data_IF_155551988714
#
_entry.id   IF_155551988714
#
_cell.length_a   1.000
_cell.length_b   1.000
_cell.length_c   1.000
_cell.angle_alpha   90.00
_cell.angle_beta   90.00
_cell.angle_gamma   90.00
#
_symmetry.space_group_name_H-M   'P 1'
#
loop_
_entity.id
_entity.type
_entity.pdbx_description
1 polymer ?
#
# COMPACT_ATOMS: atom_id res chain seq x y z
N UNK A 1 76.46 52.60 0.04
CA UNK A 1 75.87 51.52 -0.06
C UNK A 1 76.90 50.71 -0.80
N UNK A 2 77.57 49.80 -0.52
CA UNK A 2 78.42 48.90 -1.53
C UNK A 2 77.75 48.45 -2.44
N UNK A 3 78.47 47.78 -3.27
CA UNK A 3 78.10 46.88 -4.13
C UNK A 3 77.56 45.35 -3.48
N UNK A 4 78.00 45.05 -2.86
CA UNK A 4 77.36 43.63 -1.95
C UNK A 4 76.27 43.54 -1.40
N UNK A 5 75.77 44.88 -0.62
CA UNK A 5 74.25 45.32 0.02
C UNK A 5 73.36 45.33 -1.32
N UNK A 6 73.55 46.05 -2.35
CA UNK A 6 72.59 46.20 -3.40
C UNK A 6 72.25 44.81 -3.97
N UNK A 7 72.97 43.82 -4.02
CA UNK A 7 73.09 42.13 -4.23
C UNK A 7 72.22 41.86 -3.24
N UNK A 8 72.33 41.80 -1.79
CA UNK A 8 71.52 41.24 -0.94
C UNK A 8 70.20 41.47 -1.19
N UNK A 9 69.83 43.09 -1.29
CA UNK A 9 68.78 43.79 -1.24
C UNK A 9 67.69 43.07 -3.07
N UNK A 10 68.37 43.12 -4.09
CA UNK A 10 67.95 42.29 -4.85
C UNK A 10 67.58 40.80 -4.56
N UNK A 11 68.31 40.00 -3.98
CA UNK A 11 68.60 38.39 -3.50
C UNK A 11 66.49 38.54 -2.80
N UNK A 12 66.93 39.69 -1.46
CA UNK A 12 65.63 39.52 -0.97
C UNK A 12 64.36 39.79 -1.30
N UNK A 13 64.31 40.76 -2.62
CA UNK A 13 62.81 40.94 -3.46
C UNK A 13 62.87 40.06 -4.31
N UNK A 14 63.89 39.17 -4.48
CA UNK A 14 63.36 38.19 -5.72
C UNK A 14 63.28 36.81 -4.72
N UNK A 15 63.61 36.52 -3.56
CA UNK A 15 63.11 35.75 -2.70
C UNK A 15 61.33 35.99 -1.99
N UNK A 16 61.04 37.29 -2.02
CA UNK A 16 59.76 38.06 -1.43
C UNK A 16 59.09 37.61 -2.91
N UNK A 17 59.49 37.73 -3.74
CA UNK A 17 58.17 37.88 -5.04
C UNK A 17 58.17 36.30 -5.45
N UNK A 18 58.73 35.37 -5.06
CA UNK A 18 58.85 33.89 -5.04
C UNK A 18 57.95 33.47 -4.31
N UNK A 19 57.65 34.01 -3.04
CA UNK A 19 56.95 33.63 -2.22
C UNK A 19 55.47 34.00 -2.06
N UNK A 20 55.51 35.27 -2.51
CA UNK A 20 54.10 35.92 -3.06
C UNK A 20 53.47 35.37 -4.10
N UNK A 21 53.88 34.73 -4.82
CA UNK A 21 53.78 33.83 -5.90
C UNK A 21 53.58 32.01 -5.78
N UNK A 22 54.30 31.74 -5.21
CA UNK A 22 54.12 30.49 -4.29
C UNK A 22 52.77 30.08 -3.56
N UNK A 23 52.45 31.69 -2.76
CA UNK A 23 51.18 32.05 -1.67
C UNK A 23 49.63 31.98 -2.94
N UNK A 24 50.32 32.90 -3.55
CA UNK A 24 48.84 32.71 -5.02
C UNK A 24 48.42 31.52 -5.55
N UNK A 25 49.64 30.63 -6.30
CA UNK A 25 49.36 29.13 -6.49
C UNK A 25 49.25 28.60 -5.71
N UNK A 26 49.10 28.56 -4.54
CA UNK A 26 48.75 27.22 -3.74
C UNK A 26 46.88 27.97 -3.19
N UNK A 27 46.99 29.45 -3.19
CA UNK A 27 45.00 30.30 -3.12
C UNK A 27 44.85 29.43 -4.20
N UNK A 28 45.03 29.79 -5.68
CA UNK A 28 44.42 29.18 -6.67
C UNK A 28 44.36 27.31 -6.73
N UNK A 29 44.94 26.57 -6.36
CA UNK A 29 44.99 25.47 -6.00
C UNK A 29 43.80 25.10 -4.96
N UNK A 30 43.61 25.77 -4.11
CA UNK A 30 42.78 25.42 -3.35
C UNK A 30 41.23 25.99 -3.73
N UNK A 31 41.16 26.88 -4.42
CA UNK A 31 39.96 27.30 -5.02
C UNK A 31 39.78 26.80 -6.34
N UNK A 32 39.96 26.29 -6.98
CA UNK A 32 40.05 25.35 -7.53
C UNK A 32 39.31 24.11 -7.31
N UNK A 33 40.24 23.29 -6.11
CA UNK A 33 39.58 22.31 -5.32
C UNK A 33 37.87 22.43 -4.61
N UNK A 34 37.63 23.51 -4.20
CA UNK A 34 37.01 24.12 -3.49
C UNK A 34 35.78 24.17 -4.57
N UNK A 35 35.90 25.22 -5.93
CA UNK A 35 34.75 25.31 -6.72
C UNK A 35 34.88 23.56 -7.78
N UNK A 36 35.23 22.78 -7.43
CA UNK A 36 35.28 21.53 -8.07
C UNK A 36 34.29 20.52 -6.88
N UNK A 37 34.56 20.95 -5.77
CA UNK A 37 33.34 20.72 -4.01
C UNK A 37 32.02 21.15 -4.43
N UNK A 38 32.23 22.63 -5.38
CA UNK A 38 30.76 23.84 -5.47
C UNK A 38 29.82 22.93 -6.51
N UNK A 39 30.54 22.56 -7.44
CA UNK A 39 29.55 22.04 -8.78
C UNK A 39 29.29 20.49 -8.47
N UNK A 40 30.26 19.65 -7.56
CA UNK A 40 29.64 18.65 -7.04
C UNK A 40 28.32 18.87 -6.19
N UNK A 41 28.52 19.70 -5.18
CA UNK A 41 27.49 19.83 -4.44
C UNK A 41 26.10 20.37 -4.93
N UNK A 42 25.87 21.38 -6.19
CA UNK A 42 24.79 21.91 -6.70
C UNK A 42 24.43 20.94 -8.14
N UNK A 43 25.58 19.58 -8.34
CA UNK A 43 24.71 18.44 -8.86
C UNK A 43 23.75 17.79 -8.02
N UNK A 44 24.07 17.42 -6.85
CA UNK A 44 23.52 16.67 -5.62
C UNK A 44 21.97 17.22 -5.20
N UNK A 45 22.16 18.60 -4.99
CA UNK A 45 20.83 19.68 -4.74
C UNK A 45 19.93 19.57 -6.22
N UNK A 46 20.56 19.35 -6.95
CA UNK A 46 19.57 19.29 -8.49
C UNK A 46 19.03 17.51 -8.34
N UNK A 47 19.91 16.91 -8.41
CA UNK A 47 18.87 15.99 -7.57
C UNK A 47 18.55 15.53 -7.12
N UNK A 48 18.45 15.90 -6.02
CA UNK A 48 17.54 16.22 -4.61
C UNK A 48 15.87 16.71 -5.37
N UNK A 49 16.04 17.96 -6.29
CA UNK A 49 14.94 18.82 -6.58
C UNK A 49 14.11 17.94 -7.25
N UNK A 50 15.29 17.05 -8.40
CA UNK A 50 14.39 16.51 -9.15
C UNK A 50 13.55 15.34 -8.68
N UNK A 51 14.43 14.62 -7.76
CA UNK A 51 13.79 13.72 -7.09
C UNK A 51 12.27 13.73 -6.33
N UNK A 52 12.71 15.04 -5.65
CA UNK A 52 10.94 15.63 -5.73
C UNK A 52 10.11 15.95 -5.99
N UNK A 53 10.14 16.79 -7.38
CA UNK A 53 9.62 16.85 -8.48
C UNK A 53 8.81 15.69 -8.62
N UNK A 54 9.40 14.45 -9.06
CA UNK A 54 9.38 13.07 -9.71
C UNK A 54 7.92 12.30 -8.56
N UNK A 55 8.61 12.48 -7.62
CA UNK A 55 7.81 12.12 -6.52
C UNK A 55 6.56 12.74 -6.18
N UNK A 56 6.50 14.30 -5.89
CA UNK A 56 5.35 15.08 -6.15
C UNK A 56 4.11 14.60 -7.24
N UNK A 57 5.05 14.59 -8.27
CA UNK A 57 4.05 14.02 -9.39
C UNK A 57 3.58 12.76 -9.66
N UNK A 58 4.60 11.71 -8.80
CA UNK A 58 4.08 10.47 -8.55
C UNK A 58 2.84 10.41 -7.74
N UNK A 59 3.19 10.91 -6.61
CA UNK A 59 1.68 11.04 -5.40
C UNK A 59 0.31 11.64 -5.87
N UNK A 60 0.61 12.70 -6.82
CA UNK A 60 -0.74 13.67 -7.22
C UNK A 60 -1.37 12.64 -8.26
N UNK A 61 -0.65 11.98 -9.33
CA UNK A 61 -1.08 10.96 -10.67
C UNK A 61 -1.92 10.11 -9.26
N UNK A 62 -1.37 9.25 -8.66
CA UNK A 62 -1.77 8.21 -7.90
C UNK A 62 -3.16 8.94 -6.84
N UNK A 63 -3.27 10.02 -6.56
CA UNK A 63 -4.60 10.69 -5.54
C UNK A 63 -5.43 11.21 -6.74
N UNK A 64 -5.05 11.67 -8.05
CA UNK A 64 -5.64 11.81 -9.37
C UNK A 64 -6.71 9.99 -9.54
N UNK A 65 -5.89 9.28 -9.75
CA UNK A 65 -6.34 7.62 -10.28
C UNK A 65 -7.46 7.11 -9.20
N UNK A 66 -6.88 7.53 -7.68
CA UNK A 66 -7.54 6.77 -6.64
C UNK A 66 -8.89 7.31 -6.26
N UNK A 67 -8.90 9.14 -6.27
CA UNK A 67 -10.42 9.75 -6.75
C UNK A 67 -10.87 9.26 -8.30
N UNK A 68 -10.43 9.31 -9.10
CA UNK A 68 -11.26 8.53 -9.90
C UNK A 68 -12.38 7.38 -9.84
N UNK A 69 -11.25 6.21 -9.86
CA UNK A 69 -11.70 4.97 -9.02
C UNK A 69 -12.73 4.79 -8.08
N UNK A 70 -13.04 5.76 -6.96
CA UNK A 70 -13.81 6.37 -6.11
C UNK A 70 -15.02 6.87 -6.38
N UNK A 71 -15.33 7.78 -7.26
CA UNK A 71 -16.26 8.32 -8.28
C UNK A 71 -16.92 7.39 -9.45
N UNK A 72 -16.26 6.67 -9.92
CA UNK A 72 -16.63 5.86 -10.67
C UNK A 72 -17.64 4.26 -9.73
N UNK A 73 -16.88 4.19 -8.30
CA UNK A 73 -17.85 2.96 -7.45
C UNK A 73 -19.01 4.01 -7.08
N UNK A 74 -18.80 5.45 -6.55
CA UNK A 74 -20.08 6.24 -6.33
C UNK A 74 -21.28 6.62 -7.47
N UNK A 75 -20.96 6.63 -8.94
CA UNK A 75 -21.62 6.74 -10.01
C UNK A 75 -22.05 5.42 -10.05
N UNK A 76 -21.41 4.74 -10.50
CA UNK A 76 -22.07 2.99 -10.38
C UNK A 76 -23.33 3.14 -8.85
N UNK A 77 -23.22 3.06 -7.25
CA UNK A 77 -23.81 3.21 -6.44
C UNK A 77 -25.07 3.90 -6.77
N UNK A 78 -24.70 4.93 -7.26
CA UNK A 78 -26.10 5.79 -7.20
C UNK A 78 -27.12 5.94 -8.55
N UNK A 79 -26.26 5.11 -9.75
CA UNK A 79 -27.74 4.03 -10.94
C UNK A 79 -27.57 3.48 -10.39
N UNK A 80 -27.55 2.77 -9.44
CA UNK A 80 -27.85 1.42 -8.82
C UNK A 80 -29.63 2.05 -7.73
N UNK A 81 -29.06 3.40 -7.10
CA UNK A 81 -29.96 3.32 -6.22
C UNK A 81 -30.92 3.99 -6.83
N UNK A 82 -30.72 4.89 -7.51
CA UNK A 82 -31.73 5.53 -8.57
C UNK A 82 -32.36 4.61 -9.57
N UNK A 83 -31.86 3.93 -9.96
CA UNK A 83 -32.84 2.27 -10.49
C UNK A 83 -33.98 1.80 -10.09
N UNK A 84 -33.60 1.65 -8.78
CA UNK A 84 -34.25 0.68 -7.56
C UNK A 84 -35.68 1.85 -7.13
N UNK A 85 -35.05 3.16 -7.61
CA UNK A 85 -36.48 3.91 -7.25
C UNK A 85 -37.14 3.95 -8.34
N UNK A 86 -36.52 4.54 -9.02
CA UNK A 86 -37.37 4.25 -10.61
C UNK A 86 -37.85 3.34 -11.16
N UNK A 87 -37.96 1.78 -11.04
CA UNK A 87 -38.53 1.01 -10.40
C UNK A 87 -39.53 0.37 -9.98
N UNK A 88 -39.97 1.10 -8.69
CA UNK A 88 -40.86 1.55 -7.95
C UNK A 88 -41.50 2.97 -8.55
N UNK A 89 -41.62 3.13 -9.49
CA UNK A 89 -42.28 4.26 -10.12
C UNK A 89 -42.14 5.61 -9.83
N UNK A 90 -40.63 5.83 -9.24
CA UNK A 90 -40.69 7.39 -8.85
C UNK A 90 -40.10 7.78 -9.97
N UNK A 91 -40.58 9.47 -10.01
CA UNK A 91 -39.79 10.39 -11.47
C UNK A 91 -38.35 10.57 -11.10
N UNK A 92 -37.63 11.44 -12.00
CA UNK A 92 -36.45 11.90 -11.59
C UNK A 92 -36.58 13.17 -10.57
N UNK A 93 -37.65 13.55 -10.43
CA UNK A 93 -38.09 14.65 -9.70
C UNK A 93 -38.58 14.28 -8.15
N UNK A 94 -39.18 13.37 -8.76
CA UNK A 94 -39.47 13.07 -7.13
C UNK A 94 -38.44 12.33 -6.34
N UNK A 95 -37.30 11.66 -6.89
CA UNK A 95 -36.17 11.42 -6.59
C UNK A 95 -35.17 12.35 -6.19
N UNK A 96 -35.15 13.61 -6.95
CA UNK A 96 -34.18 14.63 -6.42
C UNK A 96 -35.08 15.24 -5.02
N UNK A 97 -36.36 15.73 -5.50
CA UNK A 97 -37.39 16.25 -3.73
C UNK A 97 -36.90 15.20 -2.74
N UNK A 98 -36.77 14.15 -2.82
CA UNK A 98 -36.90 12.79 -1.39
C UNK A 98 -35.49 13.00 -0.81
N UNK A 99 -34.19 13.07 -2.24
CA UNK A 99 -33.32 13.41 -1.61
C UNK A 99 -32.29 14.72 -1.28
N UNK A 100 -33.09 15.84 -1.42
CA UNK A 100 -33.33 17.02 -1.31
C UNK A 100 -32.22 17.66 -2.06
N UNK A 101 -32.16 16.89 -3.14
CA UNK A 101 -30.73 17.68 -4.49
C UNK A 101 -31.95 18.52 -5.25
N UNK A 102 -31.36 19.77 -6.53
CA UNK A 102 -31.84 20.26 -7.50
C UNK A 102 -32.14 18.72 -8.25
N UNK A 103 -32.82 18.74 -9.46
CA UNK A 103 -33.27 18.31 -10.45
C UNK A 103 -32.53 17.74 -11.49
N UNK A 104 -32.16 19.18 -11.68
CA UNK A 104 -30.35 20.03 -12.31
C UNK A 104 -29.38 19.14 -12.28
N UNK A 105 -29.04 19.15 -10.98
CA UNK A 105 -27.69 18.23 -10.36
C UNK A 105 -28.14 16.84 -10.72
N UNK A 106 -28.82 16.21 -10.24
CA UNK A 106 -29.25 15.04 -9.97
C UNK A 106 -29.13 14.30 -11.50
N UNK A 107 -29.95 15.15 -12.40
CA UNK A 107 -29.53 14.89 -13.63
C UNK A 107 -28.17 14.84 -14.29
N UNK A 108 -27.37 15.73 -13.99
CA UNK A 108 -25.88 16.10 -14.14
C UNK A 108 -25.26 14.90 -13.73
N UNK A 109 -25.17 15.17 -12.46
CA UNK A 109 -24.53 13.46 -12.13
C UNK A 109 -24.99 12.06 -12.62
N UNK A 110 -25.71 12.00 -12.28
CA UNK A 110 -26.87 10.48 -13.67
C UNK A 110 -26.15 10.78 -15.33
N UNK A 111 -26.12 11.99 -16.24
CA UNK A 111 -25.21 11.76 -17.23
C UNK A 111 -23.91 11.57 -17.14
N UNK A 112 -23.02 12.24 -16.11
CA UNK A 112 -21.47 12.04 -15.98
C UNK A 112 -21.43 10.41 -15.88
N UNK A 113 -22.09 9.47 -14.68
CA UNK A 113 -22.34 8.39 -14.43
C UNK A 113 -22.43 7.46 -15.63
N UNK A 114 -23.17 7.93 -16.88
CA UNK A 114 -23.26 6.97 -18.04
C UNK A 114 -22.03 7.51 -18.99
N UNK A 115 -21.86 8.88 -18.91
CA UNK A 115 -20.49 8.81 -20.02
C UNK A 115 -18.99 7.92 -19.30
N UNK A 116 -18.68 8.18 -18.34
CA UNK A 116 -18.00 7.06 -17.81
C UNK A 116 -18.27 5.48 -17.82
N UNK A 117 -19.52 5.33 -17.95
CA UNK A 117 -19.57 3.86 -18.21
C UNK A 117 -18.76 3.37 -19.94
N UNK A 118 -19.15 4.06 -20.74
CA UNK A 118 -18.72 4.09 -21.85
C UNK A 118 -17.05 4.30 -22.13
N UNK A 119 -16.42 5.02 -21.33
CA UNK A 119 -15.38 5.12 -21.04
C UNK A 119 -14.05 3.49 -20.79
N UNK A 120 -15.48 2.89 -20.00
CA UNK A 120 -14.75 2.16 -19.19
C UNK A 120 -15.08 0.76 -20.50
N UNK A 121 -15.85 0.82 -20.82
CA UNK A 121 -16.31 -0.62 -22.22
C UNK A 121 -15.77 -0.22 -23.26
N UNK A 122 -15.29 0.73 -23.82
CA UNK A 122 -13.64 1.04 -24.65
C UNK A 122 -12.42 0.67 -24.46
N UNK A 123 -12.53 0.99 -22.57
CA UNK A 123 -10.80 0.04 -22.06
C UNK A 123 -10.68 -0.72 -22.01
N UNK A 124 -11.94 -1.71 -21.47
CA UNK A 124 -11.97 -2.99 -21.99
C UNK A 124 -11.92 -3.71 -22.94
N UNK A 125 -12.58 -3.41 -23.95
CA UNK A 125 -12.31 -3.70 -25.43
C UNK A 125 -11.03 -3.48 -26.24
N UNK A 126 -10.73 -2.26 -25.91
CA UNK A 126 -9.06 -2.39 -26.23
C UNK A 126 -8.00 -3.04 -25.80
N UNK A 127 -8.16 -3.17 -24.42
CA UNK A 127 -7.51 -4.19 -23.68
C UNK A 127 -7.60 -5.70 -24.24
N UNK A 128 -8.48 -6.04 -24.52
CA UNK A 128 -9.05 -7.48 -24.98
C UNK A 128 -8.29 -7.91 -26.30
N UNK A 129 -8.33 -6.53 -27.15
CA UNK A 129 -7.86 -6.32 -28.60
C UNK A 129 -6.00 -5.93 -28.43
N UNK A 130 -5.41 -5.65 -27.32
CA UNK A 130 -4.23 -5.70 -27.30
C UNK A 130 -3.88 -7.11 -26.70
N UNK A 131 -4.80 -7.80 -25.90
CA UNK A 131 -4.07 -9.33 -25.89
C UNK A 131 -4.70 -10.00 -26.96
N UNK A 132 -4.80 -9.91 -27.90
CA UNK A 132 -5.13 -11.08 -29.09
C UNK A 132 -4.19 -10.43 -30.35
N UNK A 133 -3.47 -9.48 -29.95
CA UNK A 133 -2.80 -9.10 -31.13
C UNK A 133 -1.15 -9.79 -30.70
N UNK A 134 -1.03 -9.92 -29.47
CA UNK A 134 0.59 -10.63 -29.11
C UNK A 134 1.15 -11.92 -29.36
N UNK A 135 0.65 -12.26 -30.20
CA UNK A 135 1.02 -14.03 -30.54
C UNK A 135 1.16 -13.65 -32.28
N UNK A 136 1.63 -13.03 -32.99
CA UNK A 136 2.14 -12.80 -34.05
C UNK A 136 3.23 -12.42 -34.83
N UNK A 137 4.15 -13.36 -34.70
CA UNK A 137 5.88 -13.43 -35.46
C UNK A 137 6.49 -12.89 -35.14
N UNK A 138 7.62 -13.44 -34.93
CA UNK A 138 9.34 -12.88 -35.08
C UNK A 138 10.03 -14.21 -35.02
N UNK A 139 10.23 -14.99 -36.67
CA UNK A 139 11.12 -15.66 -36.98
C UNK A 139 12.68 -14.65 -36.96
N UNK A 140 13.18 -15.00 -36.77
CA UNK A 140 14.75 -14.85 -36.17
C UNK A 140 15.53 -14.75 -37.12
N UNK A 141 16.82 -14.18 -37.19
CA UNK A 141 18.02 -14.35 -37.68
C UNK A 141 19.43 -13.55 -36.71
N UNK A 142 20.42 -14.49 -36.79
CA UNK A 142 21.28 -14.33 -35.69
C UNK A 142 22.80 -13.46 -36.16
N UNK A 143 23.30 -12.69 -35.12
CA UNK A 143 24.83 -13.12 -34.94
C UNK A 143 25.67 -12.06 -33.54
N UNK A 144 25.40 -12.58 -32.44
CA UNK A 144 27.14 -12.91 -31.70
C UNK A 144 27.61 -11.66 -31.86
N UNK A 145 28.48 -11.48 -30.48
CA UNK A 145 28.94 -12.21 -29.47
C UNK A 145 28.69 -11.81 -27.89
N UNK A 146 29.09 -11.84 -27.01
CA UNK A 146 28.93 -13.87 -26.54
C UNK A 146 29.51 -13.83 -25.01
N UNK A 147 29.15 -13.88 -24.01
CA UNK A 147 30.03 -14.07 -22.75
C UNK A 147 29.04 -15.35 -21.94
N UNK A 148 29.65 -16.15 -21.36
CA UNK A 148 28.86 -17.52 -20.73
C UNK A 148 28.82 -16.70 -19.25
N UNK A 149 28.02 -17.17 -18.43
CA UNK A 149 27.85 -17.55 -16.98
C UNK A 149 26.68 -18.84 -16.91
N UNK A 150 26.44 -19.50 -16.21
CA UNK A 150 25.80 -20.74 -16.68
C UNK A 150 24.17 -20.27 -15.81
N UNK A 151 23.12 -20.14 -16.99
CA UNK A 151 21.76 -20.88 -16.96
C UNK A 151 21.17 -21.73 -15.93
N UNK A 152 20.80 -21.94 -15.22
CA UNK A 152 19.64 -22.84 -14.40
C UNK A 152 18.34 -22.31 -14.80
N UNK A 153 17.60 -23.59 -15.55
CA UNK A 153 16.63 -23.80 -16.14
C UNK A 153 15.47 -24.12 -15.24
N UNK A 154 14.33 -23.34 -15.58
CA UNK A 154 12.77 -23.35 -14.90
C UNK A 154 12.81 -23.67 -13.75
N UNK A 155 12.00 -22.34 -13.26
CA UNK A 155 10.61 -22.07 -12.45
C UNK A 155 9.90 -21.45 -12.88
N UNK A 156 8.26 -21.78 -13.61
CA UNK A 156 7.28 -21.35 -14.23
C UNK A 156 6.79 -19.50 -13.49
N UNK A 157 7.26 -18.53 -14.20
CA UNK A 157 5.58 -17.94 -13.93
C UNK A 157 4.95 -17.32 -12.50
N UNK A 158 5.72 -16.97 -11.56
CA UNK A 158 5.75 -16.36 -10.27
C UNK A 158 5.92 -14.75 -10.90
N UNK A 159 4.85 -13.78 -10.33
CA UNK A 159 5.60 -12.39 -11.10
C UNK A 159 6.44 -11.66 -10.27
N UNK A 160 7.60 -11.56 -10.61
CA UNK A 160 8.24 -10.98 -9.59
C UNK A 160 8.12 -9.99 -9.04
N UNK A 161 7.37 -9.87 -7.75
CA UNK A 161 6.74 -8.19 -7.18
C UNK A 161 8.18 -7.67 -7.02
N UNK A 162 8.15 -6.71 -7.22
CA UNK A 162 9.62 -5.63 -7.33
C UNK A 162 8.93 -5.34 -5.78
N UNK A 163 10.07 -5.72 -4.89
CA UNK A 163 9.69 -5.75 -3.00
C UNK A 163 9.57 -3.69 -3.22
N UNK A 164 10.04 -3.17 -3.93
CA UNK A 164 9.52 -1.61 -4.06
C UNK A 164 8.38 -0.98 -4.31
N UNK A 165 7.55 -2.08 -5.14
CA UNK A 165 6.06 -1.46 -5.94
C UNK A 165 4.84 -2.17 -5.25
N UNK A 166 4.04 -1.46 -5.04
CA UNK A 166 2.63 -1.75 -4.21
C UNK A 166 1.75 -3.07 -4.55
N UNK A 167 1.89 -4.18 -4.50
CA UNK A 167 1.37 -5.41 -4.93
C UNK A 167 -0.34 -5.35 -5.74
N UNK A 168 -1.07 -3.94 -4.84
CA UNK A 168 -2.21 -3.85 -5.42
C UNK A 168 -2.53 -2.26 -6.76
N UNK A 169 -1.80 -1.83 -6.68
CA UNK A 169 -2.03 -0.46 -7.09
C UNK A 169 -0.46 0.19 -7.37
N UNK A 170 0.79 -0.31 -7.79
CA UNK A 170 1.94 -0.80 -8.50
C UNK A 170 2.73 0.44 -8.11
N UNK A 171 2.44 1.54 -6.78
CA UNK A 171 2.66 2.76 -6.46
C UNK A 171 4.22 2.32 -5.65
N UNK A 172 5.40 2.65 -6.39
CA UNK A 172 6.27 2.75 -5.65
C UNK A 172 6.65 3.29 -4.35
N UNK A 173 6.83 2.67 -3.53
CA UNK A 173 6.62 2.29 -2.06
C UNK A 173 8.59 2.46 -1.58
N UNK A 174 9.35 2.41 -2.18
CA UNK A 174 10.84 2.31 -1.96
C UNK A 174 11.28 3.08 -2.80
N UNK A 175 12.46 4.02 -2.70
CA UNK A 175 13.73 4.48 -4.02
C UNK A 175 14.49 3.22 -4.51
N UNK A 176 14.54 2.80 -5.24
CA UNK A 176 15.45 1.75 -5.26
C UNK A 176 16.77 1.54 -5.03
N UNK A 177 17.33 3.25 -4.76
CA UNK A 177 18.76 3.06 -4.01
C UNK A 177 19.05 3.28 -2.15
N UNK A 178 17.69 3.27 -1.65
CA UNK A 178 17.18 3.17 -0.39
C UNK A 178 17.58 2.02 0.20
N UNK A 179 18.59 1.25 0.46
CA UNK A 179 18.80 -0.32 0.38
C UNK A 179 18.29 -0.74 1.79
N UNK A 180 17.60 -1.95 1.58
CA UNK A 180 16.59 -2.35 2.63
C UNK A 180 16.51 -2.03 3.78
N UNK A 181 15.69 -1.26 4.65
CA UNK A 181 15.40 -1.26 6.07
C UNK A 181 16.10 -2.54 6.90
N UNK A 182 16.45 -2.55 7.99
CA UNK A 182 16.43 -4.02 8.63
C UNK A 182 14.96 -4.85 9.00
N UNK A 183 14.62 -5.68 7.98
CA UNK A 183 13.10 -6.01 8.46
C UNK A 183 12.64 -6.15 6.91
N UNK A 184 11.10 -7.12 6.79
CA UNK A 184 10.78 -7.74 5.66
C UNK A 184 10.03 -6.32 5.10
N UNK A 185 10.63 -6.25 3.85
CA UNK A 185 9.99 -5.30 3.09
C UNK A 185 7.95 -5.36 3.33
N UNK A 186 7.60 -3.80 3.09
CA UNK A 186 5.96 -3.54 2.85
C UNK A 186 5.55 -4.44 1.31
N UNK A 187 4.65 -4.90 1.36
CA UNK A 187 3.97 -5.49 0.23
C UNK A 187 2.71 -4.71 -0.18
N UNK A 188 2.40 -3.09 0.37
CA UNK A 188 1.34 -2.48 0.33
C UNK A 188 1.72 -0.73 0.55
N UNK A 189 1.13 -0.14 -0.34
CA UNK A 189 1.63 1.36 0.50
C UNK A 189 1.00 2.50 1.59
N UNK A 190 -0.10 1.65 1.87
CA UNK A 190 -1.55 1.89 2.72
C UNK A 190 -2.10 0.71 3.84
N UNK A 191 -2.61 0.78 4.62
CA UNK A 191 -3.67 -0.05 4.98
C UNK A 191 -4.80 -0.58 4.24
N UNK A 192 -5.35 0.52 3.79
CA UNK A 192 -6.54 0.67 2.49
C UNK A 192 -5.86 -0.11 1.58
N UNK A 193 -5.04 -0.04 0.59
CA UNK A 193 -4.54 -1.17 -0.56
C UNK A 193 -4.48 -2.50 0.25
N UNK A 194 -3.77 -2.55 1.49
CA UNK A 194 -3.75 -4.09 1.95
C UNK A 194 -5.16 -4.37 2.26
N UNK A 195 -6.38 -3.79 2.53
CA UNK A 195 -7.54 -3.97 3.43
C UNK A 195 -8.55 -4.52 1.43
N UNK A 196 -8.12 -3.41 0.85
CA UNK A 196 -8.70 -3.62 -0.90
C UNK A 196 -8.12 -5.36 -1.49
N UNK A 197 -6.69 -5.19 -1.33
CA UNK A 197 -6.16 -6.36 -1.55
C UNK A 197 -7.01 -8.07 -0.95
N UNK A 198 -7.03 -7.34 0.64
CA UNK A 198 -7.58 -8.77 1.09
C UNK A 198 -9.26 -9.03 0.43
N UNK A 199 -10.10 -7.91 0.90
CA UNK A 199 -11.25 -8.08 0.05
C UNK A 199 -11.46 -8.34 -1.12
N UNK A 200 -10.85 -8.02 -2.28
CA UNK A 200 -10.76 -8.84 -3.66
C UNK A 200 -10.21 -10.31 -3.86
N UNK A 201 -9.24 -10.76 -2.77
CA UNK A 201 -8.91 -12.07 -2.66
C UNK A 201 -10.47 -12.99 -1.98
N UNK A 202 -10.84 -12.29 -1.05
CA UNK A 202 -12.14 -12.61 -0.29
C UNK A 202 -13.37 -12.68 -1.58
N UNK A 203 -13.53 -11.72 -2.37
CA UNK A 203 -14.45 -11.98 -3.53
C UNK A 203 -14.00 -12.58 -4.21
N UNK A 204 -12.84 -13.02 -4.70
CA UNK A 204 -11.70 -14.12 -5.16
C UNK A 204 -12.72 -15.40 -5.10
N UNK A 205 -12.70 -15.80 -3.84
CA UNK A 205 -12.39 -16.76 -3.00
C UNK A 205 -13.86 -17.50 -2.92
N UNK A 206 -15.52 -16.52 -2.98
CA UNK A 206 -16.17 -16.49 -3.12
C UNK A 206 -17.11 -16.34 -4.53
N UNK A 207 -16.33 -16.46 -5.66
CA UNK A 207 -16.84 -16.83 -6.70
C UNK A 207 -17.16 -18.01 -7.52
N UNK A 208 -17.04 -19.15 -6.68
CA UNK A 208 -17.41 -20.43 -6.43
C UNK A 208 -18.52 -20.74 -5.64
N UNK A 209 -18.81 -19.89 -4.60
CA UNK A 209 -20.05 -20.28 -3.89
C UNK A 209 -21.01 -19.31 -3.75
N UNK A 210 -22.42 -20.04 -4.09
CA UNK A 210 -23.68 -18.84 -3.69
C UNK A 210 -24.03 -18.23 -2.78
N UNK A 211 -24.42 -17.35 -2.97
CA UNK A 211 -24.24 -15.90 -1.77
C UNK A 211 -25.88 -16.27 -1.19
N UNK A 212 -25.49 -17.41 -0.37
CA UNK A 212 -27.14 -17.60 0.79
C UNK A 212 -27.63 -16.34 1.82
N UNK A 213 -28.50 -15.69 0.99
CA UNK A 213 -29.32 -14.48 1.34
C UNK A 213 -29.59 -15.23 2.45
N UNK A 214 -29.47 -15.13 4.08
CA UNK A 214 -30.55 -15.64 5.27
C UNK A 214 -31.21 -14.85 5.70
N UNK A 215 -32.56 -14.34 5.03
CA UNK A 215 -33.41 -13.73 4.98
C UNK A 215 -33.95 -14.07 6.73
N UNK A 216 -34.03 -13.26 7.82
CA UNK A 216 -34.15 -12.89 8.66
C UNK A 216 -35.49 -12.05 9.30
N UNK A 217 -36.75 -13.23 9.37
CA UNK A 217 -38.06 -12.71 9.77
C UNK A 217 -38.02 -12.07 11.24
N UNK A 218 -37.85 -10.77 10.82
CA UNK A 218 -38.19 -9.58 11.95
C UNK A 218 -39.55 -10.05 12.48
N UNK A 219 -39.41 -10.69 13.33
CA UNK A 219 -40.89 -11.42 14.21
C UNK A 219 -40.77 -9.92 15.30
N UNK A 220 -42.18 -9.58 15.49
CA UNK A 220 -42.22 -8.38 16.22
C UNK A 220 -42.41 -9.19 17.67
N UNK A 221 -42.49 -8.16 18.42
CA UNK A 221 -42.46 -8.79 20.29
C UNK A 221 -43.82 -8.85 20.48
N UNK A 222 -44.05 -9.80 21.12
CA UNK A 222 -44.95 -10.33 22.48
C UNK A 222 -45.17 -11.40 22.98
N UNK A 223 -45.40 -11.65 24.56
CA UNK A 223 -44.72 -12.68 24.91
C UNK A 223 -46.30 -14.00 25.15
N UNK A 224 -45.90 -14.86 25.14
CA UNK A 224 -46.35 -15.65 26.89
C UNK A 224 -46.01 -17.27 26.18
N UNK A 225 -45.34 -17.94 27.26
CA UNK A 225 -45.19 -19.05 27.72
C UNK A 225 -45.86 -20.28 26.53
N UNK A 226 -45.44 -21.81 26.25
CA UNK A 226 -45.11 -22.43 27.39
C UNK A 226 -43.77 -23.27 27.09
N UNK A 227 -42.88 -23.90 27.60
CA UNK A 227 -42.27 -24.90 28.08
C UNK A 227 -42.17 -26.02 27.65
N UNK A 228 -41.16 -26.42 26.85
CA UNK A 228 -40.32 -27.54 27.16
C UNK A 228 -38.78 -27.30 28.02
N UNK A 229 -39.24 -27.48 29.15
CA UNK A 229 -37.38 -28.07 29.64
C UNK A 229 -36.70 -29.13 29.18
N UNK A 230 -35.85 -28.99 28.83
CA UNK A 230 -34.54 -30.01 28.86
C UNK A 230 -33.12 -29.32 30.15
N UNK A 231 -33.81 -30.12 31.48
CA UNK A 231 -33.30 -29.67 32.53
C UNK A 231 -32.09 -30.05 32.41
N UNK A 232 -31.11 -28.57 32.17
CA UNK A 232 -29.48 -28.52 32.37
C UNK A 232 -29.21 -27.25 33.57
N UNK A 233 -29.42 -28.22 34.58
CA UNK A 233 -28.85 -27.19 35.75
C UNK A 233 -27.02 -26.57 35.09
N UNK A 234 -28.31 -25.27 35.62
CA UNK A 234 -26.90 -24.05 35.11
C UNK A 234 -25.61 -24.28 35.86
N UNK A 235 -24.15 -24.65 35.18
CA UNK A 235 -23.43 -25.02 35.55
C UNK A 235 -22.67 -24.16 37.06
N UNK A 236 -22.65 -24.97 38.45
CA UNK A 236 -22.32 -23.94 39.32
C UNK A 236 -20.83 -24.48 39.04
N UNK A 237 -20.56 -22.94 39.00
CA UNK A 237 -18.46 -22.53 39.19
C UNK A 237 -18.39 -23.23 40.51
N UNK A 238 -17.88 -23.89 40.60
CA UNK A 238 -17.56 -24.11 42.26
C UNK A 238 -16.23 -23.74 42.42
N UNK A 239 -15.46 -24.25 41.33
CA UNK A 239 -13.52 -24.24 41.24
C UNK A 239 -13.23 -23.31 39.98
N UNK A 240 -11.79 -23.17 40.32
CA UNK A 240 -11.50 -22.39 38.63
C UNK A 240 -11.63 -23.47 37.78
N UNK A 241 -11.18 -24.92 38.00
CA UNK A 241 -11.23 -25.83 36.83
C UNK A 241 -12.68 -25.85 36.37
N UNK A 242 -13.73 -26.05 37.32
CA UNK A 242 -15.18 -25.99 36.89
C UNK A 242 -15.53 -24.81 35.38
N UNK A 243 -14.44 -23.58 35.65
CA UNK A 243 -15.06 -22.69 34.69
C UNK A 243 -14.41 -22.75 33.44
N UNK A 244 -13.14 -23.54 33.52
CA UNK A 244 -11.95 -23.46 32.35
C UNK A 244 -12.40 -25.14 31.57
N UNK A 245 -13.28 -26.15 32.27
CA UNK A 245 -13.90 -27.20 31.64
C UNK A 245 -15.20 -26.61 31.08
N UNK A 246 -16.28 -25.97 31.90
CA UNK A 246 -17.07 -24.83 31.16
C UNK A 246 -16.64 -23.83 29.80
N UNK A 247 -15.70 -23.17 29.67
CA UNK A 247 -15.08 -22.62 28.87
C UNK A 247 -14.57 -23.47 27.79
N UNK A 248 -14.06 -24.76 28.03
CA UNK A 248 -13.63 -25.55 27.03
C UNK A 248 -14.97 -26.32 26.21
N UNK A 249 -16.26 -26.46 26.86
CA UNK A 249 -17.04 -26.96 26.49
C UNK A 249 -17.76 -25.80 25.58
N UNK A 250 -17.96 -24.79 25.65
CA UNK A 250 -18.74 -24.05 25.35
C UNK A 250 -18.27 -22.87 24.21
N UNK A 251 -18.40 -22.96 22.80
CA UNK A 251 -17.63 -22.17 21.91
C UNK A 251 -17.81 -20.53 21.91
N UNK A 252 -18.99 -20.31 22.71
CA UNK A 252 -19.02 -19.11 22.78
C UNK A 252 -18.16 -18.22 23.78
N UNK A 253 -18.02 -19.25 25.08
CA UNK A 253 -17.71 -18.75 26.50
C UNK A 253 -16.04 -18.81 25.57
N UNK A 254 -15.37 -19.96 24.99
CA UNK A 254 -14.29 -19.58 24.23
C UNK A 254 -13.77 -18.35 24.00
N UNK A 255 -14.61 -18.05 22.86
CA UNK A 255 -14.13 -17.14 22.05
C UNK A 255 -14.18 -15.67 22.78
N UNK A 256 -14.93 -15.42 24.14
CA UNK A 256 -15.42 -14.19 24.85
C UNK A 256 -13.87 -14.41 25.97
N UNK A 257 -13.51 -15.62 26.07
CA UNK A 257 -12.29 -15.82 26.45
C UNK A 257 -10.86 -15.61 26.06
N UNK A 258 -10.81 -15.94 24.25
CA UNK A 258 -9.10 -15.97 23.89
C UNK A 258 -9.75 -14.59 23.63
N UNK A 259 -10.41 -13.94 23.24
CA UNK A 259 -10.71 -12.41 22.72
C UNK A 259 -10.24 -11.42 23.99
N UNK A 260 -10.64 -11.66 25.19
CA UNK A 260 -10.34 -10.74 26.41
C UNK A 260 -9.07 -10.74 26.47
N UNK A 261 -8.12 -12.27 26.21
CA UNK A 261 -6.79 -12.15 26.79
C UNK A 261 -6.36 -12.26 25.94
N UNK A 262 -6.33 -11.81 24.54
CA UNK A 262 -5.87 -10.97 23.33
C UNK A 262 -5.86 -9.54 23.48
N UNK A 263 -6.96 -8.90 24.16
CA UNK A 263 -7.17 -7.93 24.69
C UNK A 263 -6.07 -7.34 25.68
N UNK A 264 -5.98 -7.92 26.59
CA UNK A 264 -5.06 -8.26 27.79
C UNK A 264 -3.68 -7.78 27.59
N UNK A 265 -3.26 -9.04 26.80
CA UNK A 265 -2.13 -8.94 25.51
C UNK A 265 -1.59 -7.57 24.88
N UNK A 266 -2.54 -6.95 24.28
CA UNK A 266 -2.07 -5.61 23.60
C UNK A 266 -2.11 -4.82 24.38
N UNK A 267 -2.57 -4.57 25.50
CA UNK A 267 -2.25 -3.54 26.63
C UNK A 267 -1.02 -3.94 27.89
N UNK A 268 -0.12 -5.08 27.89
CA UNK A 268 0.51 -5.69 28.16
C UNK A 268 0.44 -5.92 29.78
N UNK A 269 -1.09 -6.01 29.85
CA UNK A 269 -1.94 -6.71 31.28
C UNK A 269 -1.82 -8.04 31.61
N UNK A 270 -0.68 -8.79 30.85
CA UNK A 270 -0.96 -10.17 31.06
C UNK A 270 0.56 -10.93 31.91
N UNK A 271 0.30 -11.69 33.20
CA UNK A 271 1.29 -12.00 33.64
C UNK A 271 2.29 -12.85 32.67
N UNK A 272 3.67 -12.84 32.99
CA UNK A 272 5.11 -13.78 32.23
C UNK A 272 4.21 -15.09 31.68
N UNK A 273 3.79 -15.57 32.60
CA UNK A 273 3.25 -17.04 32.61
C UNK A 273 2.26 -17.36 32.22
N UNK A 274 1.54 -16.10 31.73
CA UNK A 274 -0.19 -16.61 30.79
C UNK A 274 0.63 -16.03 29.62
N UNK A 275 1.22 -14.58 29.66
CA UNK A 275 1.66 -14.58 28.05
C UNK A 275 2.72 -15.68 27.41
N UNK A 276 3.38 -16.45 28.10
CA UNK A 276 4.39 -17.54 27.51
C UNK A 276 3.49 -19.15 27.04
N UNK A 277 2.54 -19.03 27.89
CA UNK A 277 1.36 -20.01 27.93
C UNK A 277 0.29 -19.45 26.31
N UNK A 278 0.07 -18.09 26.50
CA UNK A 278 -1.08 -18.06 24.88
C UNK A 278 0.36 -18.03 23.94
N UNK A 279 1.41 -17.36 23.96
CA UNK A 279 2.56 -17.72 23.00
C UNK A 279 2.62 -18.65 22.63
N UNK A 280 2.63 -20.11 23.25
CA UNK A 280 2.53 -21.61 22.80
C UNK A 280 1.53 -22.08 22.23
N UNK A 281 0.28 -21.25 22.69
CA UNK A 281 -1.14 -21.51 22.08
C UNK A 281 -0.61 -20.80 20.49
N UNK A 282 -0.74 -19.89 20.50
CA UNK A 282 -0.33 -19.04 19.24
C UNK A 282 0.84 -19.90 18.09
N UNK A 283 1.60 -20.64 18.81
CA UNK A 283 2.36 -21.32 17.96
C UNK A 283 1.36 -22.70 17.15
N UNK A 284 1.18 -23.44 18.15
CA UNK A 284 0.23 -24.49 18.35
C UNK A 284 -0.94 -24.66 16.85
N UNK A 285 -1.67 -23.13 16.88
CA UNK A 285 -2.57 -22.47 15.81
C UNK A 285 -1.57 -22.54 14.37
N UNK A 286 -0.50 -21.45 14.84
CA UNK A 286 0.17 -21.00 13.60
C UNK A 286 1.62 -21.80 13.67
N UNK A 287 1.64 -22.92 13.77
CA UNK A 287 3.04 -23.17 13.37
C UNK A 287 4.37 -22.43 12.67
N UNK A 288 3.39 -22.45 11.12
CA UNK A 288 4.70 -21.71 10.34
C UNK A 288 4.82 -19.64 10.38
N UNK A 289 4.50 -19.41 12.05
CA UNK A 289 4.37 -18.16 11.95
C UNK A 289 5.44 -17.43 13.30
N UNK A 290 6.47 -17.92 13.23
CA UNK A 290 7.51 -16.57 14.03
C UNK A 290 7.28 -15.06 13.78
#
# INVERSE_FOLDING_TARGET
MSGSEKLRARKRAVEAQRRANEKRANLERANVDDAASVRVLLQRLRAVDAWESVRLDQVNENVRMDAARKRVSHFVNLQTVTGRMRDRGQTIASIATLAEVEVRDLQNVLRRARADEGGAQRATESRNAAALSANGASLGSHSAVGVDHHQLIAADNYPTSDPNRCVRCDAVMLDPEVTSRRGRPRRYCSDTCRRDASAARTAAQRHGEPIRIVEVPRAAVRSASSTQQHGATAPVIRSACDAVEFALQNADAMKILLSSVAERARRKELDRSTFEAARELGKAVYPNRS
#
